data_IF_475931892516
#
_entry.id   IF_475931892516
#
_cell.length_a   1.000
_cell.length_b   1.000
_cell.length_c   1.000
_cell.angle_alpha   90.00
_cell.angle_beta   90.00
_cell.angle_gamma   90.00
#
_symmetry.space_group_name_H-M   'P 1'
#
loop_
_entity.id
_entity.type
_entity.pdbx_description
1 polymer ?
#
# COMPACT_ATOMS: atom_id res chain seq x y z
N UNK A 1 1.23 -23.21 -0.38
CA UNK A 1 1.64 -21.64 0.60
C UNK A 1 2.75 -21.42 -0.68
N UNK A 2 3.02 -19.92 -0.89
CA UNK A 2 3.94 -19.30 -1.25
C UNK A 2 4.06 -17.79 -0.23
N UNK A 3 5.54 -17.87 -0.45
CA UNK A 3 5.69 -16.45 0.60
C UNK A 3 6.81 -15.64 -0.40
N UNK A 4 6.48 -14.63 -0.29
CA UNK A 4 7.27 -13.60 -1.22
C UNK A 4 7.89 -12.79 -0.37
N UNK A 5 9.32 -12.05 -0.62
CA UNK A 5 10.11 -11.36 0.07
C UNK A 5 10.44 -10.23 -1.11
N UNK A 6 9.98 -9.03 -0.74
CA UNK A 6 10.28 -7.72 -1.62
C UNK A 6 11.45 -6.79 -1.02
N UNK A 7 13.03 -7.01 -1.56
CA UNK A 7 13.50 -5.71 -1.22
C UNK A 7 13.81 -5.05 -1.96
N UNK A 8 13.45 -4.01 -1.58
CA UNK A 8 13.75 -2.40 -2.27
C UNK A 8 15.00 -1.36 -2.12
N UNK A 9 16.22 -2.32 -1.20
CA UNK A 9 17.38 -1.81 -0.93
C UNK A 9 18.48 -2.65 -1.39
N UNK A 10 19.55 -1.97 -1.56
CA UNK A 10 20.48 -2.50 -1.77
C UNK A 10 21.43 -3.56 -1.99
N UNK A 11 21.83 -4.30 -2.98
CA UNK A 11 21.76 -5.95 -2.60
C UNK A 11 22.68 -6.60 -1.75
N UNK A 12 22.55 -7.07 -0.78
CA UNK A 12 23.19 -7.88 0.08
C UNK A 12 23.68 -6.96 1.38
N UNK A 13 22.34 -5.82 1.20
CA UNK A 13 22.79 -4.88 2.22
C UNK A 13 21.81 -4.90 3.40
N UNK A 14 21.45 -4.20 4.88
CA UNK A 14 20.45 -4.21 5.07
C UNK A 14 19.13 -4.41 5.16
N UNK A 15 18.29 -3.61 4.01
CA UNK A 15 16.94 -4.61 3.83
C UNK A 15 17.21 -5.72 3.44
N UNK A 16 18.30 -6.00 2.67
CA UNK A 16 18.67 -7.22 1.38
C UNK A 16 18.16 -8.48 3.05
N UNK A 17 18.98 -8.51 3.50
CA UNK A 17 19.39 -8.80 5.08
C UNK A 17 18.35 -9.36 6.10
N UNK A 18 17.53 -8.00 6.55
CA UNK A 18 16.01 -8.08 6.89
C UNK A 18 14.93 -8.68 6.49
N UNK A 19 14.88 -8.20 5.45
CA UNK A 19 14.06 -9.18 4.28
C UNK A 19 13.99 -10.41 4.37
N UNK A 20 15.35 -11.05 4.01
CA UNK A 20 15.44 -12.40 3.96
C UNK A 20 15.61 -13.08 5.53
N UNK A 21 16.13 -12.55 6.50
CA UNK A 21 15.84 -13.28 7.88
C UNK A 21 14.44 -13.37 8.39
N UNK A 22 13.42 -12.69 8.27
CA UNK A 22 11.82 -12.45 7.82
C UNK A 22 11.72 -14.03 6.79
N UNK A 23 12.18 -13.95 5.81
CA UNK A 23 11.80 -14.95 5.14
C UNK A 23 11.94 -16.28 5.91
N UNK A 24 13.20 -16.33 6.25
CA UNK A 24 13.52 -17.77 7.16
C UNK A 24 12.97 -18.02 8.24
N UNK A 25 12.13 -17.20 8.96
CA UNK A 25 11.38 -17.13 9.71
C UNK A 25 9.59 -17.72 9.35
N UNK A 26 9.42 -17.12 8.43
CA UNK A 26 8.31 -17.37 7.37
C UNK A 26 8.39 -19.21 7.25
N UNK A 27 9.59 -19.78 6.67
CA UNK A 27 10.31 -21.12 6.29
C UNK A 27 10.10 -21.88 7.64
N UNK A 28 10.33 -21.16 8.72
CA UNK A 28 9.73 -21.99 10.49
C UNK A 28 8.76 -22.11 10.55
N UNK A 29 7.77 -21.12 10.32
CA UNK A 29 6.53 -21.15 10.77
C UNK A 29 5.62 -21.79 9.36
N UNK A 30 5.76 -21.83 8.70
CA UNK A 30 5.60 -22.79 7.89
C UNK A 30 6.50 -23.55 6.74
N UNK A 31 6.85 -24.89 7.43
CA UNK A 31 8.10 -25.84 6.44
C UNK A 31 8.20 -25.95 5.29
N UNK A 32 6.54 -26.53 4.88
CA UNK A 32 6.04 -26.79 3.32
C UNK A 32 5.98 -25.30 2.22
N UNK A 33 6.22 -24.00 3.10
CA UNK A 33 5.40 -23.28 2.15
C UNK A 33 6.94 -23.03 1.14
N UNK A 34 6.29 -22.77 0.13
CA UNK A 34 7.32 -22.04 -0.92
C UNK A 34 7.66 -21.05 -1.22
N UNK A 35 9.52 -20.65 -0.46
CA UNK A 35 9.99 -19.12 -0.67
C UNK A 35 10.66 -18.39 -1.89
N UNK A 36 10.33 -17.64 -2.10
CA UNK A 36 10.61 -16.34 -3.03
C UNK A 36 11.45 -14.94 -2.86
N UNK A 37 12.18 -14.46 -3.03
CA UNK A 37 12.91 -13.41 -2.84
C UNK A 37 13.61 -12.92 -4.38
N UNK A 38 12.92 -11.64 -4.13
CA UNK A 38 13.09 -10.75 -5.30
C UNK A 38 13.60 -9.30 -5.02
N UNK A 39 14.82 -8.62 -5.30
CA UNK A 39 15.76 -7.72 -4.99
C UNK A 39 15.30 -6.83 -6.12
N UNK A 40 14.77 -5.53 -5.83
CA UNK A 40 14.15 -4.66 -7.28
C UNK A 40 15.09 -3.71 -7.30
N UNK A 41 16.29 -3.68 -6.92
CA UNK A 41 17.25 -2.69 -7.18
C UNK A 41 17.27 -2.42 -8.28
N UNK A 42 17.79 -3.27 -9.26
CA UNK A 42 18.51 -3.70 -10.28
C UNK A 42 17.46 -3.64 -11.41
N UNK A 43 16.21 -3.58 -10.70
CA UNK A 43 14.96 -3.94 -11.81
C UNK A 43 14.30 -2.58 -12.45
N UNK A 44 14.38 -2.84 -13.65
CA UNK A 44 13.62 -1.36 -14.15
C UNK A 44 11.94 -1.32 -14.20
N UNK A 45 11.84 -0.19 -13.33
CA UNK A 45 10.38 0.06 -13.17
C UNK A 45 10.10 1.26 -13.05
N UNK A 46 9.16 1.82 -14.08
CA UNK A 46 9.31 3.03 -14.62
C UNK A 46 8.16 3.88 -13.67
N UNK A 47 7.84 4.74 -13.57
CA UNK A 47 6.36 5.59 -13.10
C UNK A 47 5.45 5.22 -13.53
N UNK A 48 4.15 5.35 -13.38
CA UNK A 48 3.29 5.64 -13.62
C UNK A 48 3.09 7.15 -13.95
N UNK A 49 2.54 7.31 -15.21
CA UNK A 49 1.95 8.49 -16.55
C UNK A 49 0.92 8.67 -16.56
N UNK A 50 0.06 8.31 -15.40
CA UNK A 50 -1.34 8.63 -15.53
C UNK A 50 -2.59 8.63 -16.94
N UNK A 51 -2.04 7.61 -17.79
CA UNK A 51 -2.55 7.26 -18.78
C UNK A 51 -4.20 6.49 -19.01
N UNK A 52 -4.38 6.20 -17.76
CA UNK A 52 -5.48 5.48 -17.55
C UNK A 52 -6.43 4.39 -18.01
N UNK A 53 -5.08 3.77 -19.24
CA UNK A 53 -4.98 2.77 -20.20
C UNK A 53 -5.62 1.34 -19.20
N UNK A 54 -5.52 1.09 -18.13
CA UNK A 54 -5.62 -0.21 -17.34
C UNK A 54 -6.98 -0.02 -17.11
N UNK A 55 -7.54 1.12 -16.41
CA UNK A 55 -9.34 1.44 -15.87
C UNK A 55 -9.84 1.59 -17.25
N UNK A 56 -9.76 1.76 -18.22
CA UNK A 56 -10.20 1.72 -19.76
C UNK A 56 -10.08 0.23 -19.93
N UNK A 57 -9.00 -0.35 -19.82
CA UNK A 57 -8.83 -1.65 -20.42
C UNK A 57 -9.98 -2.86 -20.19
N UNK A 58 -10.11 -2.53 -18.39
CA UNK A 58 -11.02 -3.37 -17.34
C UNK A 58 -12.51 -2.60 -17.45
N UNK A 59 -12.53 -1.39 -18.04
CA UNK A 59 -14.32 -0.98 -18.47
C UNK A 59 -14.59 -1.71 -19.67
N UNK A 60 -13.61 -1.90 -20.54
CA UNK A 60 -13.80 -2.54 -22.14
C UNK A 60 -14.15 -4.37 -21.75
N UNK A 61 -13.86 -4.57 -20.81
CA UNK A 61 -14.60 -6.19 -20.70
C UNK A 61 -13.05 -6.75 -21.35
N UNK A 62 -11.79 -6.41 -20.42
CA UNK A 62 -10.68 -6.78 -21.00
C UNK A 62 -10.00 -6.81 -19.49
N UNK A 63 -9.13 -7.45 -19.60
CA UNK A 63 -7.99 -7.35 -17.68
C UNK A 63 -7.38 -5.63 -17.86
N UNK A 64 -6.94 -5.63 -16.41
CA UNK A 64 -6.61 -4.27 -16.15
C UNK A 64 -4.82 -4.08 -16.51
N UNK A 65 -4.16 -4.77 -17.44
CA UNK A 65 -2.87 -4.56 -17.76
C UNK A 65 -2.26 -3.19 -17.89
N UNK A 66 -1.29 -3.37 -17.03
CA UNK A 66 -0.65 -2.03 -17.29
C UNK A 66 0.18 -1.83 -19.29
N UNK A 67 0.27 -0.46 -19.80
CA UNK A 67 0.82 -0.81 -21.37
C UNK A 67 2.28 -0.50 -21.12
N UNK A 68 2.50 -0.02 -20.14
CA UNK A 68 4.11 0.29 -19.70
C UNK A 68 4.89 -1.20 -19.74
N UNK A 69 5.71 -1.72 -20.59
CA UNK A 69 6.06 -3.13 -20.09
C UNK A 69 7.73 -3.19 -19.77
N UNK A 70 8.16 -3.48 -18.53
CA UNK A 70 9.21 -3.45 -17.79
C UNK A 70 9.25 -4.68 -17.11
N UNK A 71 10.23 -4.26 -16.21
CA UNK A 71 10.32 -5.66 -15.18
C UNK A 71 9.12 -5.24 -14.10
N UNK A 72 7.92 -5.18 -13.61
CA UNK A 72 6.92 -4.62 -13.04
C UNK A 72 6.38 -6.05 -13.41
N UNK A 73 6.04 -6.36 -14.26
CA UNK A 73 5.36 -7.73 -14.75
C UNK A 73 6.01 -9.04 -14.28
N UNK A 74 6.78 -8.71 -13.93
CA UNK A 74 7.82 -9.89 -13.10
C UNK A 74 7.69 -9.88 -11.84
N UNK A 75 7.45 -8.91 -11.21
CA UNK A 75 7.05 -8.75 -9.97
C UNK A 75 5.80 -8.55 -9.19
N UNK A 76 4.86 -8.05 -10.28
CA UNK A 76 3.45 -8.16 -10.33
C UNK A 76 3.09 -10.18 -10.16
N UNK A 77 3.38 -10.44 -11.20
CA UNK A 77 3.03 -11.94 -11.33
C UNK A 77 3.46 -12.71 -9.68
N UNK A 78 4.95 -12.39 -9.58
CA UNK A 78 5.14 -13.12 -8.21
C UNK A 78 3.98 -12.78 -6.98
N UNK A 79 3.91 -11.21 -7.07
CA UNK A 79 3.29 -11.05 -5.64
C UNK A 79 1.65 -11.76 -5.88
N UNK A 80 1.36 -11.84 -7.62
CA UNK A 80 0.12 -12.33 -7.67
C UNK A 80 -0.14 -13.76 -7.43
N UNK A 81 0.86 -14.77 -7.32
CA UNK A 81 1.16 -15.94 -6.91
C UNK A 81 0.65 -16.23 -5.32
N UNK A 82 1.83 -15.10 -4.95
CA UNK A 82 1.86 -15.02 -3.28
C UNK A 82 0.87 -15.12 -2.56
N UNK A 83 0.72 -16.21 -1.37
CA UNK A 83 -0.16 -16.09 -0.24
C UNK A 83 0.15 -14.85 0.95
N UNK A 84 1.57 -14.76 0.95
CA UNK A 84 2.22 -13.59 2.42
C UNK A 84 3.46 -12.86 1.86
N UNK A 85 3.64 -11.93 1.75
CA UNK A 85 4.53 -10.61 1.31
C UNK A 85 5.23 -10.30 2.65
N UNK A 86 6.61 -10.30 2.34
CA UNK A 86 7.60 -9.81 3.57
C UNK A 86 8.37 -8.35 2.37
N UNK A 87 7.62 -6.96 2.84
CA UNK A 87 8.27 -6.02 1.96
C UNK A 87 9.26 -5.04 2.67
N UNK A 88 10.36 -4.92 2.56
CA UNK A 88 11.72 -3.98 2.69
C UNK A 88 12.03 -2.56 2.28
N UNK A 89 11.97 -1.77 2.39
CA UNK A 89 12.46 -0.60 1.83
C UNK A 89 13.24 0.20 2.80
N UNK A 90 14.38 0.86 2.26
CA UNK A 90 15.49 1.69 2.63
C UNK A 90 14.43 3.29 2.66
N UNK A 91 14.91 3.67 4.08
CA UNK A 91 14.13 5.35 4.03
C UNK A 91 15.17 6.60 3.66
N UNK A 92 14.59 6.90 3.10
CA UNK A 92 15.22 8.32 2.30
C UNK A 92 14.11 9.54 2.64
N UNK A 93 14.60 10.48 3.65
CA UNK A 93 13.76 11.68 3.79
C UNK A 93 12.63 11.06 4.49
N UNK A 94 12.89 10.57 5.29
CA UNK A 94 11.84 10.25 6.15
C UNK A 94 10.35 9.01 5.41
N UNK A 95 11.09 9.16 4.07
CA UNK A 95 9.61 8.10 3.46
C UNK A 95 10.79 6.89 2.91
N UNK A 96 10.43 6.11 2.46
CA UNK A 96 10.62 4.62 1.60
C UNK A 96 11.58 5.17 -0.10
N UNK A 97 12.49 4.66 -0.33
CA UNK A 97 12.93 5.13 -1.73
C UNK A 97 12.02 5.17 -2.97
N UNK A 98 12.43 6.16 -3.54
CA UNK A 98 11.60 6.66 -4.53
C UNK A 98 10.76 5.30 -5.75
N UNK A 99 12.14 4.49 -5.93
CA UNK A 99 11.56 3.17 -6.89
C UNK A 99 10.09 2.44 -6.01
N UNK A 100 10.29 2.53 -4.50
CA UNK A 100 8.72 1.70 -4.22
C UNK A 100 7.58 2.42 -4.49
N UNK A 101 7.47 4.03 -4.40
CA UNK A 101 6.69 4.86 -4.86
C UNK A 101 6.33 4.22 -6.30
N UNK A 102 7.29 3.90 -7.52
CA UNK A 102 6.89 4.54 -8.80
C UNK A 102 6.28 2.81 -8.98
N UNK A 103 6.80 2.25 -7.89
CA UNK A 103 6.34 0.60 -8.61
C UNK A 103 4.58 0.37 -7.66
N UNK A 104 4.22 1.34 -6.26
CA UNK A 104 3.07 1.49 -5.76
C UNK A 104 1.95 1.97 -6.59
N UNK A 105 2.44 3.79 -7.10
CA UNK A 105 1.60 3.84 -8.15
C UNK A 105 1.42 3.18 -9.31
N UNK A 106 2.09 2.49 -10.10
CA UNK A 106 1.81 0.93 -10.67
C UNK A 106 0.81 -0.02 -10.86
N UNK A 107 1.21 -0.51 -9.47
CA UNK A 107 0.14 -1.39 -8.58
C UNK A 107 -1.24 -1.34 -7.97
N UNK A 108 -1.28 -0.16 -7.66
CA UNK A 108 -1.96 0.11 -6.55
C UNK A 108 -3.23 0.56 -7.09
N UNK A 109 -3.40 1.56 -8.00
CA UNK A 109 -4.55 2.00 -8.61
C UNK A 109 -5.72 1.04 -9.04
N UNK A 110 -4.81 0.48 -9.40
CA UNK A 110 -5.40 -0.84 -11.11
C UNK A 110 -5.37 -2.25 -10.01
N UNK A 111 -5.28 -2.28 -9.10
CA UNK A 111 -5.39 -3.64 -8.16
C UNK A 111 -6.28 -3.34 -7.34
N UNK A 112 -6.70 -2.33 -6.79
CA UNK A 112 -8.02 -1.84 -5.99
C UNK A 112 -9.41 -2.64 -6.25
N UNK A 113 -9.92 -3.69 -4.98
CA UNK A 113 -10.50 -4.60 -4.76
C UNK A 113 -12.08 -4.30 -5.52
N UNK A 114 -12.41 -2.98 -4.67
CA UNK A 114 -13.57 -2.36 -4.95
C UNK A 114 -13.84 -2.19 -6.02
N UNK A 115 -12.64 -1.29 -6.76
CA UNK A 115 -12.71 -0.78 -8.08
C UNK A 115 -13.05 -1.66 -9.20
N UNK A 116 -12.24 -2.72 -8.86
CA UNK A 116 -12.48 -4.47 -10.31
C UNK A 116 -13.82 -4.68 -9.81
N UNK A 117 -13.90 -5.63 -8.63
CA UNK A 117 -15.20 -6.07 -8.26
C UNK A 117 -17.02 -4.68 -8.96
N UNK A 118 -16.70 -3.47 -8.66
CA UNK A 118 -17.48 -2.11 -9.26
C UNK A 118 -17.74 -3.02 -10.65
N UNK A 119 -16.65 -2.84 -11.50
CA UNK A 119 -16.47 -2.99 -12.95
C UNK A 119 -17.16 -4.70 -13.18
N UNK A 120 -16.90 -5.72 -12.27
CA UNK A 120 -17.10 -7.12 -12.92
C UNK A 120 -18.93 -7.43 -12.58
N UNK A 121 -19.41 -6.33 -11.75
CA UNK A 121 -20.82 -6.32 -11.08
C UNK A 121 -21.47 -5.78 -12.62
N UNK A 122 -20.93 -4.21 -12.86
CA UNK A 122 -21.40 -3.93 -14.22
C UNK A 122 -21.70 -5.31 -15.68
N UNK A 123 -20.57 -6.12 -15.74
CA UNK A 123 -20.62 -6.84 -16.12
C UNK A 123 -21.43 -7.95 -16.27
N UNK A 124 -21.63 -8.32 -14.87
CA UNK A 124 -22.30 -9.51 -14.76
C UNK A 124 -24.14 -8.86 -15.15
N UNK A 125 -24.42 -7.65 -15.01
CA UNK A 125 -25.55 -6.72 -15.00
C UNK A 125 -25.93 -6.81 -16.75
N UNK A 126 -24.81 -7.37 -17.22
CA UNK A 126 -24.91 -6.73 -18.56
C UNK A 126 -24.48 -5.08 -19.27
N UNK A 127 -24.03 -3.93 -18.15
CA UNK A 127 -24.29 -3.03 -17.82
C UNK A 127 -22.69 -2.18 -19.03
N UNK A 128 -21.45 -3.20 -18.76
CA UNK A 128 -20.75 -3.34 -19.51
C UNK A 128 -19.93 -4.80 -20.06
N UNK A 129 -18.96 -4.20 -21.19
CA UNK A 129 -18.82 -5.59 -21.65
C UNK A 129 -18.03 -6.30 -20.93
N UNK A 130 -18.13 -7.63 -21.52
CA UNK A 130 -16.53 -8.54 -21.24
C UNK A 130 -17.60 -9.85 -20.22
N UNK A 131 -16.84 -10.52 -20.31
CA UNK A 131 -17.72 -11.80 -19.09
C UNK A 131 -16.39 -11.84 -18.07
N UNK A 132 -17.47 -11.86 -16.54
CA UNK A 132 -17.07 -11.43 -15.20
C UNK A 132 -15.83 -12.67 -15.19
N UNK A 133 -16.39 -13.57 -15.26
CA UNK A 133 -15.97 -14.78 -14.47
C UNK A 133 -14.04 -15.44 -15.80
N UNK A 134 -14.42 -14.75 -17.17
CA UNK A 134 -13.50 -14.79 -17.74
C UNK A 134 -11.67 -13.64 -16.71
N UNK A 135 -12.29 -12.66 -15.96
CA UNK A 135 -11.34 -11.76 -15.41
C UNK A 135 -10.25 -12.62 -14.35
N UNK A 136 -9.37 -12.04 -14.62
CA UNK A 136 -8.16 -13.07 -13.62
C UNK A 136 -8.45 -13.01 -12.26
N UNK A 137 -9.58 -13.82 -11.15
CA UNK A 137 -9.98 -13.87 -9.96
C UNK A 137 -9.02 -13.90 -8.95
N UNK A 138 -7.65 -14.42 -9.27
CA UNK A 138 -6.37 -14.60 -9.05
C UNK A 138 -6.16 -12.84 -8.17
N UNK A 139 -6.08 -11.94 -9.08
CA UNK A 139 -6.04 -10.40 -8.71
C UNK A 139 -7.18 -9.93 -7.33
N UNK A 140 -7.53 -10.84 -7.04
CA UNK A 140 -8.91 -10.39 -6.03
C UNK A 140 -8.31 -11.23 -4.44
N UNK A 141 -7.46 -12.59 -4.88
CA UNK A 141 -6.85 -12.86 -3.61
C UNK A 141 -6.45 -12.48 -2.57
N UNK A 142 -6.63 -11.97 -1.26
CA UNK A 142 -6.49 -11.94 -0.18
C UNK A 142 -4.68 -12.64 0.04
N UNK A 143 -4.54 -11.17 0.65
CA UNK A 143 -3.13 -11.50 0.33
C UNK A 143 -2.49 -11.20 2.17
N UNK A 144 -1.50 -11.85 3.08
CA UNK A 144 -1.10 -11.26 4.41
C UNK A 144 0.21 -10.68 4.07
N UNK A 145 0.93 -9.33 4.59
CA UNK A 145 1.87 -8.67 4.49
C UNK A 145 2.43 -8.15 5.67
N UNK A 146 3.86 -8.20 5.86
CA UNK A 146 4.54 -7.05 6.77
C UNK A 146 5.38 -6.17 6.40
N UNK A 147 5.66 -5.19 6.74
CA UNK A 147 6.43 -3.95 6.38
C UNK A 147 8.01 -3.87 7.17
N UNK A 148 9.15 -4.00 6.67
CA UNK A 148 9.83 -3.31 7.15
C UNK A 148 10.37 -2.36 6.84
N UNK A 149 10.75 -1.00 7.10
CA UNK A 149 11.50 -0.13 7.15
C UNK A 149 12.98 0.26 7.63
N UNK A 150 14.16 0.60 7.04
CA UNK A 150 15.25 1.01 7.51
C UNK A 150 15.77 2.09 6.91
N UNK A 151 16.30 2.83 8.04
CA UNK A 151 16.59 4.12 8.20
C UNK A 151 17.97 4.05 8.87
N UNK A 152 19.23 4.84 8.30
CA UNK A 152 20.44 4.98 8.92
C UNK A 152 20.75 5.54 10.45
N UNK A 153 19.47 6.68 10.29
CA UNK A 153 20.17 7.14 11.69
C UNK A 153 19.68 6.93 13.03
N UNK A 154 19.85 6.89 13.61
CA UNK A 154 19.86 6.10 15.43
C UNK A 154 18.61 6.27 15.93
N UNK A 155 18.01 7.82 15.59
CA UNK A 155 17.02 8.40 16.29
C UNK A 155 15.48 7.67 15.70
N UNK A 156 14.76 7.16 16.30
CA UNK A 156 13.27 6.65 15.35
C UNK A 156 12.50 7.44 14.62
N UNK A 157 12.69 8.98 14.76
CA UNK A 157 12.03 9.92 14.03
C UNK A 157 12.33 9.97 12.82
N UNK A 158 13.61 9.62 12.48
CA UNK A 158 14.00 9.46 11.23
C UNK A 158 12.88 8.68 10.15
N UNK A 159 12.46 7.48 10.65
CA UNK A 159 11.75 6.73 10.17
C UNK A 159 9.78 6.76 10.50
N UNK A 160 10.19 7.83 10.97
CA UNK A 160 8.55 8.40 10.96
C UNK A 160 7.17 8.17 10.08
N UNK A 161 8.06 7.85 8.62
CA UNK A 161 7.14 8.12 7.98
C UNK A 161 7.28 6.73 6.54
N UNK A 162 8.30 5.84 7.46
CA UNK A 162 8.64 4.34 6.93
C UNK A 162 7.68 3.46 6.51
N UNK A 163 7.29 2.79 7.44
CA UNK A 163 6.08 1.52 7.45
C UNK A 163 5.30 2.16 7.32
N UNK A 164 4.58 3.25 8.10
CA UNK A 164 3.07 3.48 7.59
C UNK A 164 2.98 4.22 6.66
N UNK A 165 3.99 4.60 5.35
CA UNK A 165 3.71 4.61 4.14
C UNK A 165 3.76 3.89 2.96
N UNK A 166 4.30 3.09 3.55
CA UNK A 166 4.56 1.59 2.78
C UNK A 166 3.12 0.91 2.97
N UNK A 167 2.04 0.56 3.96
CA UNK A 167 1.03 0.72 3.79
C UNK A 167 0.02 0.43 2.36
N UNK A 168 -0.07 1.79 1.82
CA UNK A 168 0.36 2.38 0.08
C UNK A 168 -0.02 1.24 -0.58
N UNK A 169 1.33 0.65 -0.39
CA UNK A 169 1.14 -1.03 -1.17
C UNK A 169 0.17 -1.71 -0.79
N UNK A 170 -0.43 -2.45 0.27
CA UNK A 170 -1.33 -3.21 0.65
C UNK A 170 -2.63 -3.08 0.52
N UNK A 171 -3.36 -1.70 0.79
CA UNK A 171 -4.54 -1.46 1.13
C UNK A 171 -5.29 -1.50 0.01
N UNK A 172 -5.08 -0.61 -1.30
CA UNK A 172 -6.01 -1.26 -2.71
C UNK A 172 -6.13 -2.34 -2.81
N UNK A 173 -5.41 -3.60 -2.52
CA UNK A 173 -5.81 -4.91 -2.69
C UNK A 173 -6.05 -5.58 -1.88
N UNK A 174 -6.39 -4.98 -0.85
CA UNK A 174 -6.57 -5.24 0.84
C UNK A 174 -6.08 -6.14 1.16
N UNK A 175 -4.87 -6.19 0.95
CA UNK A 175 -4.01 -6.74 2.20
C UNK A 175 -3.70 -6.68 3.60
N UNK A 176 -4.19 -7.89 4.15
CA UNK A 176 -3.88 -8.07 5.83
C UNK A 176 -2.74 -7.90 6.03
N UNK A 177 -2.63 -6.48 7.02
CA UNK A 177 -1.18 -6.33 7.41
C UNK A 177 -1.27 -6.61 8.97
N UNK A 178 -0.26 -7.61 8.51
CA UNK A 178 0.50 -8.42 9.93
C UNK A 178 1.35 -7.73 11.44
N UNK A 179 2.27 -7.01 10.94
CA UNK A 179 3.00 -6.54 11.26
C UNK A 179 3.90 -5.26 10.44
N UNK A 180 4.45 -4.39 11.35
CA UNK A 180 5.57 -3.09 11.32
C UNK A 180 6.69 -3.21 11.47
N UNK A 181 7.78 -3.04 10.84
CA UNK A 181 9.18 -2.81 11.68
C UNK A 181 9.86 -1.79 11.19
N UNK A 182 10.04 -0.80 12.07
CA UNK A 182 10.75 0.60 11.50
C UNK A 182 12.29 0.48 12.17
N UNK A 183 12.97 -0.08 11.50
CA UNK A 183 14.56 -0.75 12.18
C UNK A 183 15.48 0.97 11.77
N UNK A 184 16.08 1.52 12.94
CA UNK A 184 17.00 2.42 12.68
C UNK A 184 18.27 2.60 13.55
N UNK A 185 19.30 3.34 13.16
CA UNK A 185 20.31 2.83 13.25
C UNK A 185 21.18 2.36 12.84
N UNK A 186 21.04 1.61 11.64
CA UNK A 186 21.36 0.46 10.60
C UNK A 186 22.77 1.17 9.53
N UNK A 187 23.20 2.55 9.93
CA UNK A 187 24.52 2.43 9.30
C UNK A 187 24.33 2.57 7.48
N UNK A 188 25.57 2.03 7.36
CA UNK A 188 26.04 1.39 6.05
C UNK A 188 26.02 0.23 5.27
N UNK A 189 26.26 -0.91 5.88
CA UNK A 189 26.02 -2.40 5.69
C UNK A 189 26.37 -3.62 6.28
N UNK A 190 25.16 -4.31 6.17
CA UNK A 190 25.34 -5.13 6.89
C UNK A 190 25.22 -5.32 8.78
N UNK A 191 24.98 -4.16 9.32
CA UNK A 191 24.50 -3.79 10.86
C UNK A 191 23.69 -4.95 11.60
N UNK A 192 22.28 -4.93 10.26
CA UNK A 192 21.64 -5.99 11.35
C UNK A 192 22.00 -7.48 11.84
N UNK A 193 22.99 -7.83 10.83
CA UNK A 193 23.68 -9.36 11.42
C UNK A 193 24.39 -9.06 12.85
N UNK A 194 24.21 -8.11 13.48
CA UNK A 194 25.16 -7.86 15.02
C UNK A 194 24.25 -7.10 16.08
N UNK A 195 22.94 -6.93 15.55
CA UNK A 195 21.41 -7.08 16.57
C UNK A 195 20.75 -8.05 16.91
N UNK A 196 21.53 -9.40 17.87
CA UNK A 196 20.70 -10.39 17.64
C UNK A 196 19.08 -10.63 18.54
N UNK A 197 18.64 -9.03 19.02
CA UNK A 197 17.81 -8.67 19.26
C UNK A 197 16.32 -8.42 18.03
N UNK A 198 16.98 -7.64 17.39
CA UNK A 198 16.49 -6.74 15.91
C UNK A 198 16.42 -8.32 15.17
N UNK A 199 17.25 -9.15 15.05
CA UNK A 199 17.00 -10.08 14.14
C UNK A 199 16.41 -11.26 14.53
N UNK A 200 15.92 -11.15 15.89
CA UNK A 200 15.02 -12.28 16.27
C UNK A 200 14.00 -11.61 16.27
N UNK A 201 13.38 -10.44 16.06
CA UNK A 201 12.28 -10.23 16.03
C UNK A 201 11.53 -10.17 14.53
N UNK A 202 12.46 -9.74 13.67
CA UNK A 202 12.16 -9.86 11.94
C UNK A 202 12.33 -11.30 11.91
N UNK A 203 12.84 -12.86 12.13
CA UNK A 203 12.86 -13.68 12.20
C UNK A 203 11.12 -14.03 12.48
N UNK A 204 10.80 -13.19 14.03
CA UNK A 204 9.69 -13.93 14.29
C UNK A 204 8.62 -12.95 13.28
N UNK A 205 8.81 -11.95 13.13
CA UNK A 205 7.78 -10.82 12.02
C UNK A 205 7.24 -12.10 11.23
N UNK A 206 8.65 -12.32 10.62
CA UNK A 206 8.50 -13.43 9.13
C UNK A 206 7.22 -14.82 9.37
N UNK A 207 7.41 -15.65 10.57
CA UNK A 207 7.03 -16.26 10.83
C UNK A 207 5.48 -16.10 11.54
N UNK A 208 5.26 -15.29 12.03
CA UNK A 208 3.55 -14.74 12.18
C UNK A 208 3.12 -14.76 10.86
N UNK A 209 3.87 -13.64 9.99
CA UNK A 209 3.24 -13.54 8.65
C UNK A 209 2.74 -14.70 7.74
N UNK A 210 3.53 -16.15 8.00
CA UNK A 210 3.30 -17.18 7.67
C UNK A 210 2.11 -17.87 8.22
N UNK A 211 1.78 -17.83 9.25
CA UNK A 211 0.92 -18.56 9.99
C UNK A 211 -0.05 -17.76 10.13
N UNK A 212 -0.22 -16.64 9.72
CA UNK A 212 -1.64 -15.89 9.24
C UNK A 212 -2.25 -16.37 8.34
N UNK A 213 -1.60 -17.17 7.28
CA UNK A 213 -2.33 -18.10 6.29
C UNK A 213 -3.26 -18.98 6.09
N UNK A 214 -4.68 -18.73 6.01
CA UNK A 214 -6.00 -19.21 6.21
C UNK A 214 -6.20 -18.90 7.58
N UNK A 215 -5.93 -17.85 8.77
CA UNK A 215 -6.86 -17.76 9.54
C UNK A 215 -7.65 -16.56 8.72
N UNK A 216 -9.24 -16.13 9.71
CA UNK A 216 -9.82 -15.15 9.66
C UNK A 216 -8.99 -14.26 10.31
N UNK A 217 -9.46 -12.96 9.69
CA UNK A 217 -9.16 -11.58 10.19
C UNK A 217 -9.07 -11.18 11.72
N UNK A 218 -9.98 -11.62 12.23
CA UNK A 218 -10.63 -11.59 14.10
C UNK A 218 -9.55 -12.70 14.80
N UNK A 219 -9.11 -13.57 13.90
CA UNK A 219 -8.28 -14.47 14.43
C UNK A 219 -6.74 -14.32 14.50
N UNK A 220 -6.33 -13.66 13.51
CA UNK A 220 -4.84 -12.95 13.35
C UNK A 220 -4.36 -11.29 14.62
N UNK A 221 -3.90 -11.81 15.57
CA UNK A 221 -3.10 -11.05 16.23
C UNK A 221 -2.34 -10.02 16.00
N UNK A 222 -1.98 -8.53 15.94
CA UNK A 222 -1.70 -7.84 15.45
C UNK A 222 -0.04 -8.26 16.21
N UNK A 223 1.15 -8.14 14.92
CA UNK A 223 2.86 -8.63 15.61
C UNK A 223 3.09 -6.95 15.58
N UNK A 224 4.07 -7.07 16.97
CA UNK A 224 4.79 -5.82 17.11
C UNK A 224 4.45 -5.08 17.95
N UNK A 225 5.11 -2.95 18.00
CA UNK A 225 4.67 -2.70 18.72
C UNK A 225 3.09 -2.13 18.48
N UNK A 226 2.17 -2.15 19.45
CA UNK A 226 1.24 -1.00 19.04
C UNK A 226 1.19 0.10 19.04
N UNK A 227 0.15 0.66 17.42
CA UNK A 227 0.35 2.36 17.65
C UNK A 227 -1.06 2.50 17.97
N UNK A 228 -1.10 4.21 17.73
CA UNK A 228 -2.14 4.57 17.89
C UNK A 228 -3.47 4.11 17.01
N UNK A 229 -3.58 4.18 15.79
CA UNK A 229 -4.67 3.47 15.45
C UNK A 229 -4.88 1.71 15.42
N UNK A 230 -6.23 1.66 15.86
CA UNK A 230 -6.27 0.06 16.06
C UNK A 230 -6.51 -0.85 15.03
N UNK A 231 -5.76 0.23 13.75
CA UNK A 231 -6.03 -0.78 12.64
C UNK A 231 -4.77 -1.23 11.66
N UNK A 232 -3.94 0.19 11.43
CA UNK A 232 -2.72 0.30 10.98
C UNK A 232 -1.54 0.21 11.62
N UNK A 233 -1.76 0.22 13.35
CA UNK A 233 -0.75 0.07 14.43
C UNK A 233 0.17 1.23 14.28
N UNK A 234 -0.49 2.48 13.36
CA UNK A 234 0.72 3.46 13.10
C UNK A 234 0.37 4.79 14.34
N UNK A 235 1.62 5.44 13.99
CA UNK A 235 1.44 6.77 15.31
C UNK A 235 0.96 8.18 14.23
N UNK A 236 0.91 7.95 13.26
CA UNK A 236 0.78 9.13 12.58
C UNK A 236 -0.91 9.87 12.62
N UNK A 237 -0.98 10.92 13.14
CA UNK A 237 -2.59 11.60 12.96
C UNK A 237 -2.52 13.13 12.67
N UNK A 238 -3.88 13.34 11.80
CA UNK A 238 -4.07 14.77 11.51
C UNK A 238 -5.16 14.84 12.36
N UNK A 239 -4.36 16.55 12.79
CA UNK A 239 -5.26 17.69 14.01
C UNK A 239 -6.03 18.69 13.17
N UNK A 240 -7.06 18.58 13.61
CA UNK A 240 -7.84 19.87 12.80
C UNK A 240 -8.09 21.28 14.17
N UNK A 241 -7.66 21.46 15.28
CA UNK A 241 -7.84 22.23 15.59
C UNK A 241 -9.01 21.93 17.06
N UNK A 242 -9.70 20.62 16.92
CA UNK A 242 -10.35 20.40 17.78
C UNK A 242 -10.30 18.80 18.18
N UNK A 243 -10.62 17.91 19.12
CA UNK A 243 -10.62 16.80 19.87
C UNK A 243 -10.72 15.44 18.94
N UNK A 244 -11.12 15.84 17.67
CA UNK A 244 -11.20 14.61 16.43
C UNK A 244 -9.87 15.20 15.57
N UNK A 245 -9.73 13.56 15.52
CA UNK A 245 -8.58 13.21 14.66
C UNK A 245 -8.32 12.56 13.51
N UNK A 246 -8.23 12.31 12.77
CA UNK A 246 -8.09 10.95 11.28
C UNK A 246 -6.50 10.78 11.61
N UNK A 247 -6.71 9.20 11.35
CA UNK A 247 -6.01 8.41 11.09
C UNK A 247 -5.30 8.45 9.10
N UNK A 248 -4.38 9.58 8.70
CA UNK A 248 -4.13 9.41 7.63
C UNK A 248 -3.97 8.07 6.79
N UNK A 249 -3.94 7.20 7.17
CA UNK A 249 -3.68 5.91 6.09
C UNK A 249 -5.00 5.39 6.26
N UNK A 250 -5.44 5.10 7.14
CA UNK A 250 -6.75 4.70 7.76
C UNK A 250 -7.83 4.99 7.30
N UNK A 251 -8.04 6.63 7.30
CA UNK A 251 -8.86 7.27 7.13
C UNK A 251 -10.16 7.43 8.12
N UNK A 252 -9.57 7.09 9.20
CA UNK A 252 -10.55 6.31 10.29
C UNK A 252 -10.61 7.65 10.96
N UNK A 253 -12.08 8.77 11.92
CA UNK A 253 -11.64 9.45 13.00
C UNK A 253 -11.54 9.10 14.38
N UNK A 254 -10.72 9.52 14.98
CA UNK A 254 -11.01 9.11 16.36
C UNK A 254 -11.01 10.60 17.31
N UNK A 255 -11.40 10.33 18.46
CA UNK A 255 -11.49 11.45 19.70
C UNK A 255 -10.46 11.29 20.35
N UNK A 256 -9.45 12.44 20.44
CA UNK A 256 -8.19 12.50 22.09
C UNK A 256 -8.96 12.65 23.34
N UNK A 257 -8.32 12.08 24.26
CA UNK A 257 -8.81 12.42 25.72
C UNK A 257 -7.17 12.51 26.42
N UNK A 258 -6.80 13.61 27.05
CA UNK A 258 -5.45 13.72 27.93
C UNK A 258 -5.93 13.01 29.31
N UNK A 259 -5.57 11.87 29.44
CA UNK A 259 -5.03 11.03 31.03
C UNK A 259 -4.03 10.90 31.62
N UNK A 260 -3.54 12.45 32.33
CA UNK A 260 -2.66 12.43 32.87
C UNK A 260 -1.47 12.73 31.74
N UNK A 261 -0.18 12.05 31.93
CA UNK A 261 0.92 12.86 30.80
C UNK A 261 0.41 11.84 29.71
N UNK A 262 -1.00 10.83 29.42
CA UNK A 262 -0.45 9.92 28.08
C UNK A 262 -2.14 10.82 27.24
N UNK A 263 -1.36 10.80 25.71
CA UNK A 263 -2.84 11.11 24.77
C UNK A 263 -3.38 9.60 24.70
N UNK A 264 -4.70 9.66 24.61
CA UNK A 264 -5.70 8.53 24.16
C UNK A 264 -6.04 9.23 22.92
N UNK A 265 -6.31 7.95 22.19
CA UNK A 265 -7.12 7.90 21.09
C UNK A 265 -8.15 6.90 20.85
N UNK A 266 -9.64 7.50 20.85
CA UNK A 266 -10.34 6.24 21.04
C UNK A 266 -11.47 6.48 19.34
N UNK A 267 -10.94 5.49 18.94
CA UNK A 267 -11.71 5.12 17.48
C UNK A 267 -12.64 4.03 17.49
N UNK A 268 -14.07 4.32 17.45
CA UNK A 268 -15.18 3.73 17.48
C UNK A 268 -15.19 2.24 16.56
N UNK A 269 -16.06 1.52 16.55
CA UNK A 269 -15.71 -0.02 15.91
C UNK A 269 -16.43 0.71 14.28
N UNK A 270 -18.02 1.56 14.50
CA UNK A 270 -18.13 1.81 13.18
C UNK A 270 -16.97 2.79 12.32
N UNK A 271 -16.38 3.29 12.94
CA UNK A 271 -14.90 4.09 12.42
C UNK A 271 -13.95 3.05 12.27
N UNK A 272 -13.47 2.05 12.85
CA UNK A 272 -12.80 0.82 12.15
C UNK A 272 -12.98 -0.49 10.84
N UNK A 273 -14.35 -0.15 11.16
CA UNK A 273 -15.43 -1.36 9.99
C UNK A 273 -14.79 -0.18 8.83
N UNK A 274 -14.86 0.65 8.41
CA UNK A 274 -15.28 1.43 7.39
C UNK A 274 -13.33 2.29 7.02
N UNK A 275 -12.26 1.42 7.89
CA UNK A 275 -10.85 1.85 7.75
C UNK A 275 -10.72 1.75 5.91
N UNK A 276 -10.02 2.59 5.26
CA UNK A 276 -9.33 2.03 4.05
C UNK A 276 -9.05 1.08 3.35
N UNK A 277 -8.60 0.34 4.11
CA UNK A 277 -8.00 -1.18 4.12
C UNK A 277 -8.94 -1.99 3.78
N UNK A 278 -10.44 -2.17 4.53
CA UNK A 278 -11.35 -3.10 4.79
C UNK A 278 -12.25 -2.64 3.12
N UNK A 279 -13.07 -3.81 2.67
CA UNK A 279 -13.86 -3.73 1.44
C UNK A 279 -14.81 -2.42 1.43
N UNK A 280 -15.62 -2.28 2.75
CA UNK A 280 -16.36 -0.98 3.34
C UNK A 280 -15.56 0.79 3.10
N UNK A 281 -14.54 0.91 3.46
CA UNK A 281 -13.90 1.99 2.95
C UNK A 281 -12.83 2.12 1.47
N UNK A 282 -13.09 0.85 1.09
CA UNK A 282 -12.64 0.94 -0.12
C UNK A 282 -13.79 1.05 -1.27
N UNK A 283 -14.96 1.01 -0.75
CA UNK A 283 -16.45 1.21 -1.30
C UNK A 283 -16.42 2.10 -1.31
N UNK A 284 -16.65 2.97 -0.48
CA UNK A 284 -16.97 4.24 -0.02
C UNK A 284 -16.15 4.92 -1.07
N UNK A 285 -15.06 4.93 -0.88
CA UNK A 285 -13.85 5.23 -2.11
C UNK A 285 -14.11 5.51 -3.49
N UNK A 286 -14.53 4.20 -3.90
CA UNK A 286 -14.91 3.67 -5.32
C UNK A 286 -16.69 5.05 -5.93
N UNK A 287 -17.43 4.73 -4.56
CA UNK A 287 -18.48 5.15 -4.96
C UNK A 287 -18.37 7.08 -5.20
N UNK A 288 -17.29 7.64 -4.46
CA UNK A 288 -16.78 8.82 -3.97
C UNK A 288 -16.64 9.35 -5.80
N UNK A 289 -15.36 8.46 -6.06
CA UNK A 289 -15.27 8.77 -7.51
C UNK A 289 -16.00 8.30 -8.58
N UNK A 290 -16.60 7.42 -8.57
CA UNK A 290 -17.57 7.03 -9.63
C UNK A 290 -19.09 8.42 -9.66
N UNK A 291 -19.39 9.13 -8.59
CA UNK A 291 -19.79 10.31 -8.50
C UNK A 291 -19.47 11.66 -8.86
N UNK A 292 -17.71 11.55 -9.04
CA UNK A 292 -17.28 13.14 -9.77
C UNK A 292 -18.03 13.34 -11.01
N UNK A 293 -18.49 12.51 -11.50
CA UNK A 293 -18.60 12.75 -13.27
C UNK A 293 -19.84 13.51 -13.39
N UNK A 294 -21.04 12.88 -12.25
CA UNK A 294 -22.32 13.67 -11.77
C UNK A 294 -21.75 15.26 -11.51
N UNK A 295 -20.83 15.43 -10.83
CA UNK A 295 -20.54 16.81 -9.98
C UNK A 295 -19.62 17.84 -11.14
N UNK A 296 -18.80 17.64 -12.01
CA UNK A 296 -18.01 18.32 -12.39
C UNK A 296 -18.32 18.25 -13.72
N UNK A 297 -19.08 17.12 -14.65
CA UNK A 297 -19.47 17.27 -16.06
C UNK A 297 -20.63 18.03 -16.20
N UNK A 298 -21.46 18.50 -15.60
CA UNK A 298 -22.49 19.44 -15.93
C UNK A 298 -21.71 21.09 -15.73
N UNK A 299 -20.74 21.09 -14.92
CA UNK A 299 -20.16 22.59 -14.59
C UNK A 299 -19.47 22.85 -15.77
N UNK A 300 -18.10 21.70 -16.21
CA UNK A 300 -17.45 22.00 -17.36
C UNK A 300 -18.07 21.63 -18.94
N UNK A 301 -19.42 21.13 -19.44
CA UNK A 301 -20.29 21.42 -20.33
C UNK A 301 -20.79 22.79 -20.49
N UNK A 302 -21.48 23.21 -19.48
CA UNK A 302 -21.64 24.63 -19.52
C UNK A 302 -20.78 25.79 -19.67
N UNK A 303 -19.49 25.58 -20.00
CA UNK A 303 -18.68 26.38 -19.71
C UNK A 303 -17.95 26.52 -20.18
N UNK A 304 -18.41 25.65 -21.50
CA UNK A 304 -16.47 25.00 -22.34
C UNK A 304 -15.93 26.09 -22.77
N UNK A 305 -16.34 26.85 -23.19
CA UNK A 305 -16.23 27.96 -24.16
C UNK A 305 -15.13 28.86 -23.06
N UNK A 306 -15.66 29.29 -21.97
CA UNK A 306 -15.30 30.48 -21.30
C UNK A 306 -13.40 29.36 -20.42
N UNK A 307 -13.91 27.85 -20.37
CA UNK A 307 -12.76 26.98 -20.36
C UNK A 307 -11.29 27.21 -21.21
N UNK A 308 -12.25 27.29 -22.06
CA UNK A 308 -10.90 27.21 -23.32
C UNK A 308 -10.69 28.58 -23.37
N UNK A 309 -10.97 29.83 -23.49
CA UNK A 309 -10.46 30.96 -22.76
C UNK A 309 -9.70 31.17 -22.04
N UNK A 310 -9.89 30.41 -20.62
CA UNK A 310 -9.34 30.66 -19.12
C UNK A 310 -8.16 29.70 -19.35
N UNK A 311 -8.37 28.67 -20.21
CA UNK A 311 -6.79 27.57 -20.11
C UNK A 311 -5.85 28.74 -21.49
N UNK A 312 -6.32 29.06 -21.80
CA UNK A 312 -5.09 29.61 -23.14
C UNK A 312 -4.06 30.41 -22.27
N UNK A 313 -4.38 31.17 -21.15
CA UNK A 313 -2.95 31.77 -20.22
C UNK A 313 -2.25 30.40 -19.78
N UNK A 314 -2.57 29.25 -19.21
CA UNK A 314 -2.42 28.35 -18.76
C UNK A 314 -1.23 27.91 -19.54
N UNK A 315 -2.25 27.14 -21.12
CA UNK A 315 -1.28 26.69 -22.08
C UNK A 315 -0.07 27.46 -23.02
N UNK A 316 0.01 28.83 -22.74
CA UNK A 316 0.96 29.44 -22.89
C UNK A 316 1.68 30.27 -21.50
N UNK A 317 2.13 29.57 -20.56
CA UNK A 317 2.22 29.80 -19.11
C UNK A 317 3.73 30.40 -19.30
N UNK A 318 4.52 29.86 -20.31
CA UNK A 318 5.82 30.46 -20.56
C UNK A 318 5.54 31.89 -21.25
N UNK A 319 4.77 32.43 -21.87
CA UNK A 319 4.44 33.82 -22.98
C UNK A 319 4.27 34.42 -21.42
N UNK A 320 3.03 34.20 -20.65
CA UNK A 320 2.01 35.13 -19.80
C UNK A 320 2.77 35.39 -18.69
N UNK A 321 3.88 34.51 -17.97
CA UNK A 321 4.68 35.19 -17.15
C UNK A 321 5.46 35.88 -17.44
N UNK A 322 6.27 36.08 -18.48
CA UNK A 322 7.74 36.98 -18.75
C UNK A 322 7.29 38.08 -19.35
N UNK A 323 5.74 38.54 -19.63
CA UNK A 323 5.17 39.68 -19.75
C UNK A 323 4.98 40.44 -19.00
#
# INVERSE_FOLDING_TARGET
>A
MKVLGLSFGRKNCNTDILVKEALFGAKKGAPDAEIRFINTNNLTIDRCIGCGACSRSLENGKDNDCIVKDDLQMVEEAIREADCLIVGAPVYVLQPVGQFKNFVDRFSCRHDVSAINWVLDKRRNGEAPGDPDAYQQERLKKRYVSYISVGGAITPNWVSMGTSTMHLFGFPAMMKVIGNYDASGMGTRANPILDDKMMSEIHELGKQTSEAYGKDDKDIAWFGKEGTCPVCHQNLLTVNGTTTVECPICGIEGKIAIEGEKLKVTFSDAQQARARGTFAGLREHTAEIQGFGAICAPKIMANKELLDKRMEVYKNFEKYINE
#
